data_IF_778596731645
#
_entry.id   IF_778596731645
#
_cell.length_a   1.000
_cell.length_b   1.000
_cell.length_c   1.000
_cell.angle_alpha   90.00
_cell.angle_beta   90.00
_cell.angle_gamma   90.00
#
_symmetry.space_group_name_H-M   'P 1'
#
loop_
_entity.id
_entity.type
_entity.pdbx_description
1 polymer ?
#
# COMPACT_ATOMS: atom_id res chain seq x y z
N UNK A 1 -8.75 -8.53 -13.98
CA UNK A 1 -7.70 -8.48 -13.02
C UNK A 1 -8.03 -6.95 -12.33
N UNK A 2 -7.93 -6.48 -11.12
CA UNK A 2 -8.61 -5.58 -10.32
C UNK A 2 -6.93 -4.90 -10.35
N UNK A 3 -6.56 -3.82 -10.37
CA UNK A 3 -5.27 -3.12 -9.94
C UNK A 3 -4.69 -3.64 -9.24
N UNK A 4 -3.48 -3.52 -8.88
CA UNK A 4 -3.13 -3.94 -7.98
C UNK A 4 -2.04 -2.87 -7.72
N UNK A 5 -1.64 -1.81 -6.63
CA UNK A 5 -0.76 -1.01 -5.93
C UNK A 5 -0.41 -1.60 -4.33
N UNK A 6 1.21 -1.76 -4.77
CA UNK A 6 2.23 -1.90 -3.82
C UNK A 6 2.55 -0.72 -2.75
N UNK A 7 2.48 -0.61 -1.39
CA UNK A 7 2.70 0.49 -0.42
C UNK A 7 4.20 0.41 -0.15
N UNK A 8 4.89 0.93 -0.62
CA UNK A 8 6.18 1.04 -0.34
C UNK A 8 6.56 2.26 0.89
N UNK A 9 8.20 2.07 0.87
CA UNK A 9 8.54 3.21 1.90
C UNK A 9 9.12 2.89 3.75
N UNK A 10 10.24 4.06 3.31
CA UNK A 10 11.34 3.41 4.69
C UNK A 10 10.35 3.32 6.45
N UNK A 11 10.75 2.26 7.41
CA UNK A 11 10.46 2.45 8.51
C UNK A 11 9.93 3.83 9.15
N UNK A 12 8.24 3.62 9.64
CA UNK A 12 7.94 4.69 10.46
C UNK A 12 7.60 5.94 9.80
N UNK A 13 7.49 5.86 8.17
CA UNK A 13 6.55 6.59 6.90
C UNK A 13 5.16 6.80 7.46
N UNK A 14 4.59 5.93 8.16
CA UNK A 14 2.84 5.63 8.16
C UNK A 14 2.38 5.08 7.11
N UNK A 15 3.36 4.03 6.27
CA UNK A 15 2.68 3.30 5.35
C UNK A 15 1.06 2.83 5.96
N UNK A 16 1.42 1.96 6.82
CA UNK A 16 0.55 0.82 7.77
C UNK A 16 -0.61 2.02 7.95
N UNK A 17 -0.71 3.10 8.70
CA UNK A 17 -1.69 4.21 8.53
C UNK A 17 -2.67 4.15 7.65
N UNK A 18 -1.96 4.41 6.56
CA UNK A 18 -2.36 5.14 5.04
C UNK A 18 -3.21 4.14 4.88
N UNK A 19 -2.87 2.48 4.81
CA UNK A 19 -3.28 1.02 4.38
C UNK A 19 -4.66 0.97 5.49
N UNK A 20 -4.46 1.20 6.48
CA UNK A 20 -5.92 1.18 7.58
C UNK A 20 -6.44 2.37 7.04
N UNK A 21 -6.39 3.24 6.54
CA UNK A 21 -7.29 4.31 6.61
C UNK A 21 -7.77 4.20 5.02
N UNK A 22 -7.10 3.24 4.46
CA UNK A 22 -8.12 2.91 2.77
C UNK A 22 -8.60 1.46 3.36
N UNK A 23 -8.32 0.72 4.18
CA UNK A 23 -8.92 -0.30 3.85
C UNK A 23 -9.95 -0.52 4.84
N UNK A 24 -10.16 0.48 6.44
CA UNK A 24 -10.88 0.69 7.45
C UNK A 24 -12.49 1.53 6.77
N UNK A 25 -12.04 1.78 5.24
CA UNK A 25 -13.42 2.53 4.89
C UNK A 25 -13.84 1.38 4.34
N UNK A 26 -14.14 0.40 3.66
CA UNK A 26 -14.51 -0.92 3.02
C UNK A 26 -14.12 -2.03 3.19
N UNK A 27 -13.03 -2.77 3.92
CA UNK A 27 -12.26 -3.86 3.21
C UNK A 27 -12.98 -5.12 3.82
N UNK A 28 -14.25 -5.83 3.30
CA UNK A 28 -14.29 -7.39 3.32
C UNK A 28 -12.78 -7.89 3.14
N UNK A 29 -12.72 -8.54 3.81
CA UNK A 29 -11.16 -8.92 3.63
C UNK A 29 -11.46 -10.67 3.30
N UNK A 30 -11.51 -10.82 2.20
CA UNK A 30 -11.51 -11.78 1.16
C UNK A 30 -10.46 -12.92 1.52
N UNK A 31 -10.71 -13.75 2.51
CA UNK A 31 -10.00 -14.83 2.98
C UNK A 31 -9.00 -15.92 2.01
N UNK A 32 -8.45 -15.28 0.90
CA UNK A 32 -7.89 -16.38 0.16
C UNK A 32 -7.45 -17.53 1.15
N UNK A 33 -7.30 -19.03 0.79
CA UNK A 33 -7.09 -20.02 2.02
C UNK A 33 -5.63 -20.40 1.95
N UNK A 34 -4.66 -19.74 1.34
CA UNK A 34 -3.60 -20.94 0.66
C UNK A 34 -2.17 -20.45 0.50
N UNK A 35 -1.76 -19.24 1.47
CA UNK A 35 -0.11 -18.99 1.11
C UNK A 35 0.30 -18.56 2.86
N UNK A 36 1.21 -19.05 2.91
CA UNK A 36 2.14 -19.25 4.27
C UNK A 36 2.82 -18.23 4.93
N UNK A 37 2.43 -16.84 4.51
CA UNK A 37 2.52 -14.97 4.84
C UNK A 37 1.74 -14.51 4.03
N UNK A 38 0.58 -14.31 3.94
CA UNK A 38 -0.33 -13.46 2.80
C UNK A 38 -0.23 -11.72 3.12
N UNK A 39 0.30 -10.60 1.64
CA UNK A 39 0.48 -9.90 2.41
C UNK A 39 -0.84 -9.13 2.58
N UNK A 40 -0.92 -8.66 3.89
CA UNK A 40 -1.83 -7.36 4.15
C UNK A 40 -2.59 -6.68 2.51
N UNK A 41 -3.76 -7.44 2.01
CA UNK A 41 -4.55 -6.84 0.67
C UNK A 41 -5.86 -6.32 1.13
N UNK A 42 -5.71 -5.11 0.85
CA UNK A 42 -7.92 -3.98 1.03
C UNK A 42 -7.55 -3.63 -0.19
N UNK A 43 -9.25 -4.07 -0.09
CA UNK A 43 -9.81 -3.47 -1.63
C UNK A 43 -10.69 -2.47 -1.05
N UNK A 44 -10.81 -1.56 -2.45
CA UNK A 44 -11.49 -0.25 -2.24
C UNK A 44 -11.79 0.31 -3.31
N UNK A 45 -12.53 0.50 -2.97
CA UNK A 45 -13.91 1.38 -4.50
C UNK A 45 -12.94 2.13 -5.09
N UNK A 46 -13.17 2.39 -6.29
CA UNK A 46 -12.57 3.55 -7.34
C UNK A 46 -13.96 5.03 -7.00
N UNK A 47 -13.66 5.97 -6.22
CA UNK A 47 -14.81 6.91 -5.83
C UNK A 47 -14.27 7.64 -7.18
N UNK A 48 -16.05 7.20 -8.04
CA UNK A 48 -16.58 8.04 -9.47
C UNK A 48 -17.81 8.60 -9.30
N UNK A 49 -17.81 10.30 -9.18
CA UNK A 49 -18.80 10.63 -9.14
C UNK A 49 -20.00 10.08 -10.68
N UNK A 50 -19.59 9.94 -11.48
CA UNK A 50 -20.25 9.25 -12.41
C UNK A 50 -21.18 8.34 -12.38
N UNK A 51 -20.23 7.40 -12.17
CA UNK A 51 -20.61 6.27 -11.41
C UNK A 51 -21.91 5.98 -10.40
N UNK A 52 -22.22 7.36 -9.39
CA UNK A 52 -22.87 7.89 -8.22
C UNK A 52 -24.10 8.42 -8.79
N UNK A 53 -23.90 9.22 -10.01
CA UNK A 53 -25.00 9.46 -10.71
C UNK A 53 -25.76 9.05 -11.60
N UNK A 54 -25.21 7.92 -12.37
CA UNK A 54 -25.92 6.94 -12.66
C UNK A 54 -26.66 5.89 -11.85
N UNK A 55 -26.09 5.43 -10.30
CA UNK A 55 -26.96 4.52 -9.26
C UNK A 55 -27.98 5.23 -9.08
N UNK A 56 -27.68 6.75 -9.01
CA UNK A 56 -28.93 7.91 -8.69
C UNK A 56 -29.98 7.74 -9.47
N UNK A 57 -29.43 7.63 -10.86
CA UNK A 57 -30.73 8.06 -12.00
C UNK A 57 -31.73 6.76 -12.53
N UNK A 58 -30.37 5.60 -12.54
CA UNK A 58 -31.43 4.04 -12.68
C UNK A 58 -31.82 3.36 -11.51
N UNK A 59 -31.54 3.66 -10.23
CA UNK A 59 -31.41 3.14 -8.93
C UNK A 59 -31.74 1.12 -9.23
N UNK A 60 -30.56 0.73 -9.65
CA UNK A 60 -30.38 -0.66 -9.73
C UNK A 60 -30.32 -1.70 -8.28
N UNK A 61 -30.98 -2.75 -8.56
CA UNK A 61 -30.93 -3.52 -7.64
C UNK A 61 -29.52 -4.47 -6.43
N UNK A 62 -28.57 -3.53 -7.49
CA UNK A 62 -27.23 -4.02 -7.29
C UNK A 62 -26.34 -3.31 -7.82
N UNK A 63 -25.30 -2.24 -7.05
CA UNK A 63 -24.10 -1.68 -6.90
C UNK A 63 -23.05 -2.24 -6.78
N UNK A 64 -22.36 -2.35 -7.98
CA UNK A 64 -20.82 -2.91 -8.25
C UNK A 64 -20.06 -1.97 -8.43
N UNK A 65 -19.00 -1.10 -7.57
CA UNK A 65 -18.06 -0.27 -8.10
C UNK A 65 -16.81 -1.08 -8.91
N UNK A 66 -16.41 -0.16 -9.30
CA UNK A 66 -14.65 -0.60 -10.20
C UNK A 66 -13.91 -0.80 -8.47
N UNK A 67 -13.03 -1.51 -8.65
CA UNK A 67 -11.99 -1.61 -7.28
C UNK A 67 -10.70 -1.65 -7.40
N UNK A 68 -9.61 -1.48 -6.53
CA UNK A 68 -7.90 -1.09 -6.60
C UNK A 68 -7.83 -1.73 -5.57
N UNK A 69 -7.24 -3.36 -5.69
CA UNK A 69 -5.90 -4.05 -4.71
C UNK A 69 -5.18 -2.88 -3.79
N UNK A 70 -5.10 -2.67 -3.23
CA UNK A 70 -3.88 -2.42 -2.21
C UNK A 70 -3.15 -3.57 -1.25
N UNK A 71 -1.77 -3.06 -1.90
CA UNK A 71 -1.02 -4.48 -0.90
C UNK A 71 -0.16 -3.89 -0.09
N UNK A 72 0.03 -3.80 1.48
CA UNK A 72 1.05 -3.54 2.19
C UNK A 72 2.29 -4.31 2.25
N UNK A 73 2.90 -3.33 1.45
CA UNK A 73 4.37 -4.14 1.55
C UNK A 73 5.29 -3.37 2.88
N UNK A 74 6.10 -4.83 3.54
CA UNK A 74 6.69 -4.52 4.74
C UNK A 74 8.08 -3.61 4.70
N UNK A 75 8.23 -2.84 5.65
CA UNK A 75 9.11 -1.86 5.11
C UNK A 75 10.69 -1.90 4.87
N UNK A 76 11.08 -1.13 3.84
CA UNK A 76 12.20 -1.41 3.38
C UNK A 76 13.32 -1.44 4.08
N UNK A 77 14.47 -1.87 4.53
CA UNK A 77 15.78 -1.79 5.25
C UNK A 77 16.48 -1.63 3.91
N UNK A 78 17.54 -0.84 4.47
CA UNK A 78 19.05 -0.71 3.74
C UNK A 78 19.47 -2.02 3.21
N UNK A 79 20.20 -2.09 2.32
CA UNK A 79 20.46 -3.55 1.84
C UNK A 79 19.56 -4.23 1.39
N UNK A 80 18.23 -4.40 1.05
CA UNK A 80 17.45 -5.00 1.05
C UNK A 80 17.49 -6.44 -0.95
N UNK A 81 18.52 -5.80 -1.22
CA UNK A 81 19.34 -5.95 -2.88
C UNK A 81 20.33 -7.04 -2.77
N UNK A 82 21.13 -7.26 -1.23
CA UNK A 82 22.44 -7.25 -0.94
C UNK A 82 21.91 -8.99 -0.86
N UNK A 83 20.70 -9.22 -0.56
CA UNK A 83 20.19 -10.84 -0.53
C UNK A 83 20.30 -11.45 0.91
N UNK A 84 20.87 -10.28 1.82
CA UNK A 84 20.47 -10.93 3.18
C UNK A 84 19.38 -11.74 3.89
N UNK A 85 18.59 -12.80 2.93
CA UNK A 85 17.42 -12.63 4.30
C UNK A 85 15.91 -11.91 3.21
N UNK A 86 15.05 -11.65 4.16
CA UNK A 86 13.52 -11.18 3.97
C UNK A 86 13.13 -10.43 2.71
N UNK A 87 14.45 -9.43 2.53
CA UNK A 87 14.79 -8.75 1.21
C UNK A 87 14.35 -9.19 -0.39
N UNK A 88 14.25 -10.61 -0.10
CA UNK A 88 14.09 -11.04 -1.62
C UNK A 88 12.21 -11.39 -1.78
N UNK A 89 11.62 -12.25 -0.55
CA UNK A 89 10.09 -12.10 -0.73
C UNK A 89 9.48 -10.75 -0.58
N UNK A 90 9.82 -9.71 -0.18
CA UNK A 90 9.68 -8.29 -0.24
C UNK A 90 9.83 -8.15 -1.93
N UNK A 91 10.92 -7.88 -2.36
CA UNK A 91 11.04 -7.57 -3.64
C UNK A 91 9.94 -8.76 -4.82
N UNK A 92 9.82 -9.83 -4.55
CA UNK A 92 8.85 -10.68 -4.96
C UNK A 92 7.47 -10.07 -5.03
N UNK A 93 7.16 -9.62 -3.57
CA UNK A 93 5.86 -8.95 -3.57
C UNK A 93 5.55 -7.49 -4.13
N UNK A 94 6.66 -6.72 -4.35
CA UNK A 94 6.51 -6.03 -5.40
C UNK A 94 6.79 -6.20 -6.89
N UNK A 95 7.32 -7.04 -7.14
CA UNK A 95 6.60 -7.89 -8.48
C UNK A 95 5.81 -8.40 -9.28
N UNK A 96 4.82 -8.18 -8.13
CA UNK A 96 3.31 -8.61 -8.28
C UNK A 96 1.98 -7.36 -8.22
N UNK A 97 2.97 -6.56 -8.21
CA UNK A 97 2.28 -5.49 -8.25
C UNK A 97 2.02 -4.33 -9.36
N UNK A 98 0.90 -4.26 -9.76
CA UNK A 98 0.79 -3.15 -11.48
C UNK A 98 1.40 -1.65 -11.11
N UNK A 99 1.49 -1.15 -9.81
CA UNK A 99 1.98 0.01 -9.36
C UNK A 99 2.67 -0.18 -8.28
N UNK A 100 3.27 0.95 -8.09
CA UNK A 100 3.95 1.18 -6.68
C UNK A 100 3.78 2.61 -6.10
N UNK A 101 3.31 2.66 -5.08
CA UNK A 101 2.91 3.94 -3.79
C UNK A 101 3.97 4.02 -2.77
N UNK A 102 4.56 5.00 -3.03
CA UNK A 102 5.72 4.93 -2.67
C UNK A 102 5.17 6.22 -1.36
N UNK A 103 5.50 5.87 -0.33
CA UNK A 103 5.06 6.68 0.95
C UNK A 103 6.67 7.66 1.73
N UNK A 104 6.61 8.52 1.42
CA UNK A 104 7.73 8.93 2.16
C UNK A 104 7.33 10.45 2.95
N UNK A 105 8.08 10.10 4.64
CA UNK A 105 8.19 11.36 5.35
C UNK A 105 8.52 12.51 5.11
N UNK A 106 6.92 13.22 5.37
CA UNK A 106 7.20 14.86 4.99
C UNK A 106 6.97 15.69 6.39
N UNK A 107 7.25 14.72 7.84
CA UNK A 107 6.94 15.29 9.14
C UNK A 107 7.82 15.25 9.95
N UNK A 108 8.06 16.15 10.85
CA UNK A 108 8.89 15.80 12.30
C UNK A 108 8.51 15.55 13.51
N UNK A 109 8.55 14.48 14.32
CA UNK A 109 7.65 14.35 15.72
C UNK A 109 8.96 13.06 16.64
N UNK A 110 8.98 14.12 17.87
CA UNK A 110 9.73 14.01 18.25
C UNK A 110 9.70 12.06 19.39
N UNK A 111 8.29 11.44 18.86
CA UNK A 111 8.18 10.29 19.20
C UNK A 111 8.61 9.49 18.22
N UNK A 112 8.59 9.83 17.03
CA UNK A 112 8.85 9.16 15.99
C UNK A 112 10.66 8.84 15.22
N UNK A 113 11.19 7.76 16.00
CA UNK A 113 12.62 7.73 15.60
C UNK A 113 12.58 7.08 13.75
N UNK A 114 13.47 8.28 13.53
CA UNK A 114 13.70 8.24 12.09
C UNK A 114 14.84 7.26 11.63
N UNK A 115 15.06 6.50 10.82
CA UNK A 115 16.04 5.61 10.27
C UNK A 115 17.59 6.09 10.64
N UNK A 116 17.53 7.03 10.30
CA UNK A 116 18.89 7.84 10.14
C UNK A 116 19.03 9.01 10.76
N UNK A 117 18.12 8.98 12.06
CA UNK A 117 18.00 10.00 13.04
C UNK A 117 17.69 11.27 12.60
N UNK A 118 17.37 11.86 11.05
CA UNK A 118 17.17 12.91 10.72
C UNK A 118 16.01 12.63 9.96
N UNK A 119 14.77 13.40 9.53
CA UNK A 119 14.10 13.35 8.31
C UNK A 119 14.54 14.02 7.35
N UNK A 120 15.26 13.11 5.76
CA UNK A 120 15.43 13.64 4.70
C UNK A 120 14.54 13.40 3.56
N UNK A 121 13.05 13.64 3.17
CA UNK A 121 12.13 13.29 1.78
C UNK A 121 12.96 12.73 0.67
N UNK A 122 14.25 13.80 0.55
CA UNK A 122 14.95 13.69 -1.04
C UNK A 122 15.52 12.30 -1.03
N UNK A 123 16.37 12.22 0.16
CA UNK A 123 17.74 11.46 0.65
C UNK A 123 16.71 9.89 0.59
N UNK A 124 15.49 10.02 1.34
CA UNK A 124 14.76 8.97 1.71
C UNK A 124 14.33 7.99 0.59
N UNK A 125 14.13 9.06 -0.55
CA UNK A 125 13.32 8.51 -1.97
C UNK A 125 14.80 7.83 -2.45
N UNK A 126 15.99 8.45 -2.47
CA UNK A 126 17.07 8.01 -3.19
C UNK A 126 17.47 6.63 -2.63
N UNK A 127 17.36 6.53 -1.53
CA UNK A 127 17.69 4.81 -0.48
C UNK A 127 16.73 4.06 -1.02
N UNK A 128 15.43 4.42 -1.32
CA UNK A 128 14.42 3.37 -2.18
C UNK A 128 14.73 2.85 -3.77
N UNK A 129 15.07 3.91 -4.16
CA UNK A 129 15.41 3.74 -5.78
C UNK A 129 16.93 3.10 -6.13
N UNK A 130 17.53 3.21 -5.36
CA UNK A 130 18.73 2.60 -5.43
C UNK A 130 18.75 0.99 -5.11
#
# INVERSE_FOLDING_TARGET
>A
MALSVGIVGLPNVGKSTLFNALSRKQAEAANYAFCTIEPNVGVVPVPDPRFDALVALFQPAKIVPATVDFVDIAGLVRGASKGEGKGNAFLANIREAHAIAHVVRCFEDDNVIHVDNRVDPVADIETIET
#
